data_IF_967414375889
#
_entry.id   IF_967414375889
#
_cell.length_a   1.000
_cell.length_b   1.000
_cell.length_c   1.000
_cell.angle_alpha   90.00
_cell.angle_beta   90.00
_cell.angle_gamma   90.00
#
_symmetry.space_group_name_H-M   'P 1'
#
loop_
_entity.id
_entity.type
_entity.pdbx_description
1 polymer ?
#
# COMPACT_ATOMS: atom_id res chain seq x y z
N UNK A 1 -42.05 -2.89 1.69
CA UNK A 1 -40.06 -2.90 1.38
C UNK A 1 -40.44 -2.25 0.49
N UNK A 2 -39.72 -0.76 0.58
CA UNK A 2 -39.61 0.35 -0.94
C UNK A 2 -38.70 -0.54 -1.39
N UNK A 3 -38.46 -0.86 -3.10
CA UNK A 3 -37.19 -0.57 -3.48
C UNK A 3 -36.63 1.04 -3.51
N UNK A 4 -35.90 1.32 -2.66
CA UNK A 4 -35.12 2.56 -2.41
C UNK A 4 -34.58 2.82 -3.61
N UNK A 5 -34.94 4.38 -3.89
CA UNK A 5 -34.56 4.36 -5.56
C UNK A 5 -32.65 4.70 -5.48
N UNK A 6 -32.21 4.82 -4.56
CA UNK A 6 -30.74 4.81 -3.90
C UNK A 6 -30.44 3.21 -3.99
N UNK A 7 -31.03 2.50 -3.96
CA UNK A 7 -30.35 0.81 -3.97
C UNK A 7 -30.19 0.65 -5.14
N UNK A 8 -31.11 1.20 -6.25
CA UNK A 8 -31.17 0.80 -7.93
C UNK A 8 -30.14 1.71 -8.68
N UNK A 9 -30.17 2.79 -7.91
CA UNK A 9 -28.59 3.53 -7.94
C UNK A 9 -27.19 3.81 -7.86
N UNK A 10 -27.35 2.47 -6.34
CA UNK A 10 -25.81 2.03 -6.44
C UNK A 10 -25.40 0.90 -7.29
N UNK A 11 -26.89 0.10 -7.58
CA UNK A 11 -26.57 -1.45 -8.31
C UNK A 11 -26.42 -0.91 -9.45
N UNK A 12 -26.90 0.23 -10.03
CA UNK A 12 -26.76 0.74 -11.63
C UNK A 12 -25.27 1.15 -11.62
N UNK A 13 -24.84 1.82 -10.90
CA UNK A 13 -23.40 2.13 -10.52
C UNK A 13 -22.37 0.98 -10.36
N UNK A 14 -22.88 0.21 -9.64
CA UNK A 14 -22.16 -1.15 -9.73
C UNK A 14 -21.88 -2.00 -10.97
N UNK A 15 -23.11 -2.16 -11.84
CA UNK A 15 -23.30 -2.46 -12.94
C UNK A 15 -22.25 -2.02 -14.26
N UNK A 16 -22.47 -0.85 -14.04
CA UNK A 16 -21.55 0.08 -14.58
C UNK A 16 -20.21 0.25 -14.82
N UNK A 17 -19.80 0.40 -13.16
CA UNK A 17 -18.36 0.22 -13.16
C UNK A 17 -17.59 -1.18 -13.51
N UNK A 18 -18.25 -2.44 -13.50
CA UNK A 18 -18.61 -3.83 -13.93
C UNK A 18 -17.87 -3.88 -15.70
N UNK A 19 -18.79 -2.99 -16.14
CA UNK A 19 -18.18 -2.93 -17.65
C UNK A 19 -17.90 -2.31 -18.25
N UNK A 20 -16.91 -1.61 -17.46
CA UNK A 20 -15.68 -0.60 -17.71
C UNK A 20 -14.15 -1.93 -17.87
N UNK A 21 -13.72 -1.24 -19.69
CA UNK A 21 -12.75 -2.33 -19.60
C UNK A 21 -11.76 -2.61 -19.01
N UNK A 22 -11.06 -3.42 -18.53
CA UNK A 22 -9.88 -3.69 -17.96
C UNK A 22 -8.56 -2.71 -18.31
N UNK A 23 -8.64 -1.53 -18.12
CA UNK A 23 -6.94 -1.39 -18.21
C UNK A 23 -5.96 -2.58 -17.88
N UNK A 24 -4.98 -2.36 -19.09
CA UNK A 24 -3.62 -3.48 -18.63
C UNK A 24 -2.90 -2.59 -17.42
N UNK A 25 -2.93 -3.88 -16.11
CA UNK A 25 -2.48 -3.27 -15.17
C UNK A 25 -0.64 -3.38 -15.27
N UNK A 26 -0.35 -1.87 -15.10
CA UNK A 26 1.24 -2.10 -15.20
C UNK A 26 1.57 -2.47 -13.65
N UNK A 27 1.96 -3.53 -13.56
CA UNK A 27 3.22 -3.77 -12.13
C UNK A 27 3.57 -2.71 -11.72
N UNK A 28 3.44 -2.01 -10.65
CA UNK A 28 3.91 -0.71 -10.07
C UNK A 28 5.25 -0.90 -9.47
N UNK A 29 5.13 -1.90 -8.94
CA UNK A 29 6.26 -2.62 -8.31
C UNK A 29 7.60 -3.24 -8.91
N UNK A 30 7.24 -4.27 -9.85
CA UNK A 30 7.79 -4.80 -10.78
C UNK A 30 8.50 -4.22 -11.65
N UNK A 31 7.85 -2.56 -12.00
CA UNK A 31 8.74 -1.45 -12.74
C UNK A 31 9.28 -0.60 -11.82
N UNK A 32 8.90 -0.08 -10.82
CA UNK A 32 9.97 0.09 -9.73
C UNK A 32 11.22 -0.92 -9.21
N UNK A 33 10.94 -2.05 -9.06
CA UNK A 33 11.70 -3.07 -9.31
C UNK A 33 12.92 -2.89 -10.07
N UNK A 34 12.06 -3.01 -11.17
CA UNK A 34 13.06 -2.97 -12.48
C UNK A 34 13.74 -2.05 -12.92
N UNK A 35 13.17 -0.97 -12.84
CA UNK A 35 14.31 0.52 -12.76
C UNK A 35 15.24 0.81 -11.75
N UNK A 36 15.03 0.26 -10.70
CA UNK A 36 15.99 -0.30 -9.76
C UNK A 36 17.47 -1.45 -10.49
N UNK A 37 16.46 -1.87 -10.86
CA UNK A 37 17.68 -3.10 -10.88
C UNK A 37 18.05 -2.68 -13.01
N UNK A 38 17.87 -1.62 -13.46
CA UNK A 38 18.33 -0.86 -14.39
C UNK A 38 19.65 -0.10 -14.15
N UNK A 39 19.16 0.49 -13.03
CA UNK A 39 20.28 1.31 -12.52
C UNK A 39 21.12 0.77 -11.65
N UNK A 40 20.74 -0.19 -11.25
CA UNK A 40 21.73 -1.21 -10.41
C UNK A 40 22.91 -1.89 -11.99
N UNK A 41 22.34 -2.09 -13.04
CA UNK A 41 23.12 -3.00 -13.80
C UNK A 41 24.18 -1.79 -14.46
N UNK A 42 23.94 -0.52 -14.42
CA UNK A 42 24.65 0.51 -15.03
C UNK A 42 26.16 0.70 -13.94
N UNK A 43 25.69 0.66 -12.71
CA UNK A 43 26.55 1.50 -11.42
C UNK A 43 27.13 0.28 -10.61
N UNK A 44 26.69 -1.13 -10.93
CA UNK A 44 27.62 -2.48 -10.36
C UNK A 44 28.11 -3.20 -11.08
N UNK A 45 29.37 -3.72 -10.97
CA UNK A 45 30.16 -5.04 -10.99
C UNK A 45 28.82 -6.21 -11.21
N UNK A 46 29.14 -6.51 -12.51
CA UNK A 46 28.75 -8.15 -12.92
C UNK A 46 28.44 -9.08 -11.57
N UNK A 47 29.66 -9.10 -10.82
CA UNK A 47 29.58 -9.75 -9.70
C UNK A 47 28.20 -9.54 -8.78
N UNK A 48 28.03 -8.07 -8.36
CA UNK A 48 27.39 -7.95 -8.05
C UNK A 48 25.73 -8.13 -8.07
N UNK A 49 25.57 -7.79 -9.22
CA UNK A 49 24.62 -8.15 -10.57
C UNK A 49 23.63 -9.27 -10.18
N UNK A 50 24.95 -10.27 -10.63
CA UNK A 50 24.33 -11.92 -10.30
C UNK A 50 23.97 -12.06 -8.74
N UNK A 51 24.68 -11.75 -7.86
CA UNK A 51 24.48 -12.03 -6.12
C UNK A 51 22.88 -11.07 -5.77
N UNK A 52 22.87 -9.86 -6.49
CA UNK A 52 21.70 -9.60 -6.44
C UNK A 52 20.24 -9.97 -7.31
N UNK A 53 20.33 -10.25 -8.30
CA UNK A 53 19.64 -11.38 -8.70
C UNK A 53 18.77 -12.71 -8.26
N UNK A 54 20.44 -12.92 -7.55
CA UNK A 54 20.43 -14.41 -6.74
C UNK A 54 19.69 -14.03 -5.84
N UNK A 55 19.84 -13.01 -4.81
CA UNK A 55 19.14 -12.67 -3.61
C UNK A 55 17.74 -12.22 -3.33
N UNK A 56 17.23 -11.22 -4.97
CA UNK A 56 15.88 -11.52 -5.44
C UNK A 56 14.84 -12.83 -5.59
N UNK A 57 15.92 -13.50 -6.33
CA UNK A 57 14.74 -14.59 -7.39
C UNK A 57 14.74 -15.95 -5.89
N UNK A 58 15.86 -15.86 -4.59
CA UNK A 58 15.65 -16.10 -3.49
C UNK A 58 14.46 -15.61 -2.73
N UNK A 59 14.43 -14.47 -2.67
CA UNK A 59 13.72 -13.65 -1.75
C UNK A 59 12.22 -13.54 -2.51
N UNK A 60 11.54 -13.70 -3.63
CA UNK A 60 10.24 -13.69 -4.30
C UNK A 60 10.31 -15.29 -4.18
N UNK A 61 10.72 -16.51 -3.69
CA UNK A 61 10.71 -17.85 -3.60
C UNK A 61 10.20 -18.01 -2.45
N UNK A 62 10.65 -17.26 -1.57
CA UNK A 62 10.34 -17.66 0.16
C UNK A 62 9.13 -16.59 0.45
N UNK A 63 8.92 -15.34 -0.28
CA UNK A 63 7.53 -14.61 -0.26
C UNK A 63 6.09 -15.65 -0.48
N UNK A 64 6.66 -16.32 -1.60
CA UNK A 64 5.83 -17.21 -2.26
C UNK A 64 5.49 -18.31 -1.58
N UNK A 65 5.98 -19.29 -0.75
CA UNK A 65 6.08 -20.31 0.19
C UNK A 65 5.60 -19.53 1.28
N UNK A 66 5.28 -18.17 1.79
CA UNK A 66 4.93 -17.85 2.74
C UNK A 66 3.22 -17.54 2.41
N UNK A 67 3.05 -17.08 1.52
CA UNK A 67 2.06 -16.83 0.81
C UNK A 67 1.06 -17.96 0.76
N UNK A 68 1.79 -19.27 0.56
CA UNK A 68 0.84 -20.71 0.41
C UNK A 68 0.67 -20.99 1.40
N UNK A 69 1.19 -20.55 2.92
CA UNK A 69 0.76 -20.91 3.84
C UNK A 69 2.02 -21.57 4.99
N UNK A 70 3.19 -22.08 4.07
CA UNK A 70 4.65 -22.41 4.29
C UNK A 70 5.73 -21.49 5.19
N UNK A 71 5.33 -21.35 5.84
CA UNK A 71 5.75 -20.33 6.73
C UNK A 71 6.73 -20.37 7.12
N UNK A 72 7.03 -21.66 7.57
CA UNK A 72 8.77 -22.19 8.06
C UNK A 72 10.25 -22.70 6.98
N UNK A 73 9.20 -22.78 5.30
CA UNK A 73 9.77 -22.60 4.46
C UNK A 73 10.60 -21.84 3.82
N UNK A 74 9.21 -20.62 4.07
CA UNK A 74 9.69 -19.63 3.96
C UNK A 74 10.48 -18.65 4.34
N UNK A 75 10.06 -18.66 5.69
CA UNK A 75 11.01 -18.31 6.51
C UNK A 75 13.22 -18.66 6.62
N UNK A 76 13.23 -20.00 6.05
CA UNK A 76 14.43 -20.76 6.12
C UNK A 76 15.15 -20.46 5.05
N UNK A 77 14.55 -20.09 3.85
CA UNK A 77 14.90 -19.20 2.65
C UNK A 77 15.44 -17.94 2.44
N UNK A 78 14.65 -16.88 3.85
CA UNK A 78 14.98 -15.63 4.09
C UNK A 78 15.53 -15.34 4.96
N UNK A 79 16.15 -16.39 6.03
CA UNK A 79 17.52 -16.66 6.92
C UNK A 79 18.87 -16.94 6.18
N UNK A 80 18.25 -17.87 4.61
CA UNK A 80 19.59 -18.18 4.19
C UNK A 80 19.88 -17.02 3.20
N UNK A 81 19.00 -16.01 2.58
CA UNK A 81 19.21 -15.00 1.56
C UNK A 81 19.77 -13.86 2.39
N UNK A 82 19.35 -13.53 3.95
CA UNK A 82 20.41 -12.89 4.74
C UNK A 82 21.50 -13.19 5.25
N UNK A 83 21.75 -14.55 5.49
CA UNK A 83 23.34 -14.99 5.17
C UNK A 83 24.55 -14.77 4.37
N UNK A 84 23.60 -14.62 3.31
CA UNK A 84 23.95 -14.36 1.70
C UNK A 84 24.38 -12.88 2.16
N UNK A 85 23.82 -12.34 1.97
CA UNK A 85 23.81 -10.47 1.40
C UNK A 85 24.98 -10.22 3.22
N UNK A 86 24.77 -10.88 4.03
CA UNK A 86 25.39 -10.36 5.43
C UNK A 86 27.32 -11.00 5.14
N UNK A 87 27.53 -11.63 4.39
CA UNK A 87 29.02 -12.52 3.69
C UNK A 87 29.51 -12.07 2.25
N UNK A 88 28.53 -11.11 1.69
CA UNK A 88 28.81 -10.96 0.18
C UNK A 88 30.02 -9.79 0.58
N UNK A 89 30.82 -9.87 -0.55
CA UNK A 89 31.50 -8.57 -0.72
C UNK A 89 31.44 -8.04 -1.83
N UNK A 90 30.31 -6.85 -1.25
CA UNK A 90 29.79 -5.89 -2.35
C UNK A 90 29.85 -4.48 -2.06
N UNK A 91 29.82 -3.31 -2.88
CA UNK A 91 29.73 -1.97 -2.28
C UNK A 91 28.04 -1.52 -1.40
N UNK A 92 28.64 -0.82 -0.52
CA UNK A 92 27.70 -0.06 0.18
C UNK A 92 26.16 -0.01 -0.49
N UNK A 93 25.93 0.41 -1.45
CA UNK A 93 24.84 0.71 -2.02
C UNK A 93 24.09 -0.49 -2.56
N UNK A 94 24.97 -1.45 -3.24
CA UNK A 94 24.37 -2.77 -3.40
C UNK A 94 23.74 -3.50 -2.03
N UNK A 95 24.44 -3.40 -1.18
CA UNK A 95 23.97 -3.92 0.03
C UNK A 95 22.52 -3.43 1.02
N UNK A 96 22.66 -1.89 0.45
CA UNK A 96 21.87 -1.40 1.47
C UNK A 96 20.21 -1.48 0.74
N UNK A 97 20.15 -1.26 -1.40
CA UNK A 97 19.64 -1.77 -1.62
C UNK A 97 19.03 -3.23 -1.53
N UNK A 98 19.83 -4.06 -1.92
CA UNK A 98 19.00 -5.45 -1.52
C UNK A 98 18.67 -5.43 0.34
N UNK A 99 19.07 -4.90 0.88
CA UNK A 99 18.67 -4.80 2.47
C UNK A 99 17.16 -4.17 2.54
N UNK A 100 16.76 -3.42 2.21
CA UNK A 100 15.68 -2.69 1.84
C UNK A 100 14.27 -3.98 1.43
N UNK A 101 14.98 -4.49 0.27
CA UNK A 101 13.99 -5.35 0.12
C UNK A 101 13.75 -6.53 1.05
N UNK A 102 15.02 -7.32 1.19
CA UNK A 102 14.89 -8.39 2.08
C UNK A 102 14.17 -7.96 3.86
N UNK A 103 14.53 -6.91 4.41
CA UNK A 103 14.04 -5.95 6.09
C UNK A 103 12.58 -5.99 5.39
N UNK A 104 11.68 -5.94 4.27
CA UNK A 104 10.67 -5.70 4.27
C UNK A 104 9.91 -6.87 4.01
N UNK A 105 10.31 -8.28 3.12
CA UNK A 105 10.18 -9.41 3.04
C UNK A 105 10.13 -10.03 4.40
N UNK A 106 11.23 -10.16 4.75
CA UNK A 106 11.25 -10.15 6.90
C UNK A 106 10.06 -10.04 7.46
N UNK A 107 9.68 -8.78 7.09
CA UNK A 107 8.69 -8.28 8.03
C UNK A 107 7.15 -9.03 7.40
N UNK A 108 6.75 -9.69 6.15
CA UNK A 108 6.21 -9.85 6.14
C UNK A 108 6.24 -11.77 6.78
N UNK A 109 7.19 -11.98 6.65
CA UNK A 109 7.30 -13.42 7.49
C UNK A 109 7.31 -13.53 8.60
N UNK A 110 7.35 -11.94 8.90
CA UNK A 110 7.20 -12.28 10.81
C UNK A 110 5.64 -11.99 11.02
N UNK A 111 5.20 -11.12 10.33
CA UNK A 111 3.49 -11.08 10.47
C UNK A 111 2.85 -11.65 10.12
N UNK A 112 3.01 -12.71 9.18
CA UNK A 112 2.70 -14.25 9.12
C UNK A 112 2.88 -15.09 9.60
N UNK A 113 3.54 -14.81 10.86
CA UNK A 113 4.19 -15.53 11.76
C UNK A 113 3.64 -15.38 13.26
N UNK A 114 2.89 -14.11 13.36
CA UNK A 114 2.45 -13.54 14.69
C UNK A 114 3.05 -12.61 15.29
N UNK A 115 4.29 -12.02 14.95
CA UNK A 115 5.06 -11.38 15.40
C UNK A 115 5.64 -10.02 14.92
N UNK A 116 4.24 -9.46 15.63
CA UNK A 116 4.00 -8.08 15.42
C UNK A 116 5.27 -7.11 15.44
N UNK A 117 5.59 -7.20 16.54
CA UNK A 117 6.78 -6.27 16.68
C UNK A 117 8.13 -6.11 15.98
N UNK A 118 8.61 -7.30 15.87
CA UNK A 118 9.48 -8.10 14.71
C UNK A 118 9.15 -7.88 13.36
N UNK A 119 7.85 -8.04 12.87
CA UNK A 119 7.52 -7.55 11.63
C UNK A 119 7.86 -5.86 11.22
N UNK A 120 7.05 -5.02 12.17
CA UNK A 120 7.27 -3.23 12.19
C UNK A 120 8.65 -3.16 12.19
N UNK A 121 9.51 -3.67 13.53
CA UNK A 121 11.15 -3.23 13.26
C UNK A 121 11.34 -3.55 12.15
N UNK A 122 11.53 -4.56 11.08
CA UNK A 122 12.13 -5.27 9.93
C UNK A 122 11.56 -4.15 8.91
N UNK A 123 10.52 -3.98 9.17
CA UNK A 123 9.72 -2.72 7.54
C UNK A 123 10.44 -1.64 8.09
N UNK A 124 10.53 -1.12 9.38
CA UNK A 124 10.90 0.26 9.56
C UNK A 124 12.26 -0.01 9.15
N UNK A 125 13.69 -0.31 9.30
CA UNK A 125 14.68 -0.82 8.71
C UNK A 125 14.77 -0.90 7.23
N UNK A 126 13.38 -1.00 6.85
CA UNK A 126 13.38 -0.99 5.19
C UNK A 126 13.06 0.12 4.39
N UNK A 127 12.64 1.06 6.07
CA UNK A 127 12.16 2.67 5.38
C UNK A 127 13.58 3.02 5.66
N UNK A 128 14.20 2.97 6.90
CA UNK A 128 15.74 3.56 7.01
C UNK A 128 16.59 3.42 5.71
N UNK A 129 16.27 1.88 5.21
CA UNK A 129 17.06 1.92 4.31
C UNK A 129 16.86 2.78 2.59
N UNK A 130 15.59 3.20 2.54
CA UNK A 130 15.36 3.75 1.33
C UNK A 130 15.41 5.17 1.49
N UNK A 131 15.69 5.47 3.31
CA UNK A 131 16.24 6.91 3.25
C UNK A 131 17.39 7.17 2.86
N UNK A 132 18.36 6.28 3.61
CA UNK A 132 20.12 6.12 3.04
C UNK A 132 20.06 6.02 1.11
N UNK A 133 19.25 5.30 0.67
CA UNK A 133 19.39 5.09 -1.14
C UNK A 133 19.32 6.49 -1.50
N UNK A 134 18.29 7.17 -0.69
CA UNK A 134 17.58 8.65 -1.36
C UNK A 134 18.86 9.67 -1.46
N UNK A 135 19.32 9.86 0.15
CA UNK A 135 20.40 10.47 0.41
C UNK A 135 21.71 10.78 -0.07
N UNK A 136 22.33 9.08 0.07
CA UNK A 136 23.12 9.00 -0.70
C UNK A 136 23.58 8.81 -2.20
N UNK A 137 22.46 8.03 -2.52
CA UNK A 137 22.54 7.80 -4.29
C UNK A 137 21.44 8.32 -5.14
N UNK A 138 20.85 9.31 -4.38
CA UNK A 138 19.73 9.73 -5.19
C UNK A 138 18.58 8.79 -5.41
N UNK A 139 18.15 7.44 -5.04
CA UNK A 139 17.12 6.39 -5.72
C UNK A 139 15.93 7.10 -5.65
N UNK A 140 15.04 7.37 -6.68
CA UNK A 140 13.57 7.38 -6.39
C UNK A 140 12.69 6.21 -5.55
N UNK A 141 12.66 6.94 -4.42
CA UNK A 141 12.16 5.55 -3.48
C UNK A 141 10.58 5.89 -3.21
N UNK A 142 9.98 6.79 -3.08
CA UNK A 142 9.10 7.53 -2.55
C UNK A 142 7.68 6.35 -2.77
N UNK A 143 7.54 5.79 -3.84
CA UNK A 143 6.32 5.02 -4.20
C UNK A 143 6.96 3.42 -2.88
N UNK A 144 8.20 3.49 -3.04
CA UNK A 144 8.31 2.27 -2.31
C UNK A 144 8.05 2.74 -0.74
N UNK A 145 8.68 3.96 -0.32
CA UNK A 145 8.37 3.78 1.13
C UNK A 145 7.07 3.80 1.55
N UNK A 146 6.10 4.99 0.71
CA UNK A 146 4.47 4.44 0.71
C UNK A 146 3.98 3.22 1.16
N UNK A 147 4.54 2.57 0.10
CA UNK A 147 4.00 1.29 0.39
C UNK A 147 4.52 0.49 1.26
N UNK A 148 5.92 0.76 1.98
CA UNK A 148 6.15 0.28 3.23
C UNK A 148 5.55 0.59 4.48
N UNK A 149 5.11 1.56 4.28
CA UNK A 149 4.38 2.29 5.49
C UNK A 149 2.97 1.94 5.43
N UNK A 150 2.14 1.35 4.27
CA UNK A 150 0.87 0.93 4.16
C UNK A 150 0.90 -0.14 4.99
N UNK A 151 2.14 -1.28 4.10
CA UNK A 151 2.17 -2.79 5.18
C UNK A 151 2.72 -2.55 6.78
N UNK A 152 2.99 -1.65 7.45
CA UNK A 152 3.30 -1.14 8.77
C UNK A 152 1.81 -1.17 9.18
N UNK A 153 1.16 -0.30 8.99
CA UNK A 153 -0.10 0.23 9.05
C UNK A 153 -1.37 -1.38 8.84
N UNK A 154 -0.85 -1.98 8.35
CA UNK A 154 -1.75 -3.46 8.09
C UNK A 154 -1.44 -4.39 9.15
N UNK A 155 -0.02 -4.28 9.68
CA UNK A 155 0.33 -5.22 10.83
C UNK A 155 0.09 -4.57 12.24
N UNK A 156 0.06 -3.40 12.15
CA UNK A 156 -0.46 -2.52 13.76
C UNK A 156 -2.10 -2.82 13.25
N UNK A 157 -3.03 -2.59 12.78
CA UNK A 157 -4.16 -2.84 12.69
C UNK A 157 -4.33 -4.31 12.79
N UNK A 158 -3.91 -4.93 12.57
CA UNK A 158 -4.31 -6.48 12.76
C UNK A 158 -3.56 -6.90 14.51
N UNK A 159 -2.82 -5.89 14.86
CA UNK A 159 -2.83 -6.16 16.00
C UNK A 159 -3.78 -5.08 17.32
N UNK A 160 -4.55 -4.79 16.79
CA UNK A 160 -5.41 -3.87 17.15
C UNK A 160 -5.64 -2.36 17.52
N UNK A 161 -4.02 -2.02 17.35
CA UNK A 161 -4.01 -0.05 16.82
C UNK A 161 -4.38 1.06 16.21
N UNK A 162 -5.76 0.77 15.94
CA UNK A 162 -6.75 1.16 15.27
C UNK A 162 -6.60 2.58 15.31
N UNK A 163 -6.70 3.21 16.67
CA UNK A 163 -6.86 4.37 16.81
C UNK A 163 -5.06 5.45 16.08
N UNK A 164 -4.39 4.65 16.17
CA UNK A 164 -2.98 5.29 15.61
C UNK A 164 -3.01 5.24 14.35
N UNK A 165 -3.31 4.07 13.99
CA UNK A 165 -3.16 3.71 12.35
C UNK A 165 -3.99 4.49 11.35
N UNK A 166 -4.90 5.15 12.09
CA UNK A 166 -6.29 5.87 11.21
C UNK A 166 -5.31 7.50 10.86
N UNK A 167 -4.58 7.54 11.83
CA UNK A 167 -4.18 9.11 11.72
C UNK A 167 -2.96 9.20 10.37
N UNK A 168 -2.45 7.81 10.84
CA UNK A 168 -0.75 7.97 9.92
C UNK A 168 -1.85 7.48 8.26
N UNK A 169 -2.64 6.39 7.99
CA UNK A 169 -3.34 5.89 6.47
C UNK A 169 -3.87 7.41 6.44
N UNK A 170 -4.14 8.68 7.40
CA UNK A 170 -4.63 9.68 6.65
C UNK A 170 -3.91 10.67 6.13
N UNK A 171 -2.77 10.62 6.86
CA UNK A 171 -1.22 11.38 6.49
C UNK A 171 -1.09 10.24 5.13
N UNK A 172 -0.77 9.52 5.06
CA UNK A 172 -0.78 8.72 3.75
C UNK A 172 -1.02 9.06 2.36
N UNK A 173 -2.57 9.12 2.72
CA UNK A 173 -3.34 9.46 1.79
C UNK A 173 -3.21 10.92 1.58
N UNK A 174 -3.12 11.97 2.15
CA UNK A 174 -2.76 13.15 2.05
C UNK A 174 -1.26 13.37 1.16
N UNK A 175 -0.83 12.44 1.28
CA UNK A 175 0.92 12.66 1.04
C UNK A 175 1.21 11.89 -0.59
N UNK A 176 -0.15 10.45 -0.77
CA UNK A 176 -0.21 10.32 -2.26
C UNK A 176 -0.77 11.41 -3.36
N UNK A 177 -1.90 12.18 -2.48
CA UNK A 177 -2.31 13.65 -3.07
C UNK A 177 -1.64 14.37 -3.62
N UNK A 178 -0.96 15.07 -2.47
CA UNK A 178 -0.21 16.05 -2.58
C UNK A 178 1.29 16.10 -3.30
N UNK A 179 1.76 14.83 -2.64
CA UNK A 179 3.04 14.77 -2.82
C UNK A 179 3.97 15.23 -1.89
N UNK A 180 3.33 16.18 -0.80
CA UNK A 180 3.73 16.63 0.40
C UNK A 180 4.32 16.05 1.61
N UNK A 181 5.71 16.30 1.78
CA UNK A 181 6.65 16.08 2.87
C UNK A 181 5.73 16.32 4.33
N UNK A 182 5.38 17.27 4.43
CA UNK A 182 4.60 17.06 5.96
C UNK A 182 3.75 16.45 6.31
N UNK A 183 3.14 15.53 5.20
CA UNK A 183 2.27 14.39 5.64
C UNK A 183 3.06 13.28 5.80
N UNK A 184 4.60 13.01 5.77
CA UNK A 184 5.12 11.64 5.93
C UNK A 184 5.11 11.45 7.61
N UNK A 185 4.36 10.32 7.85
CA UNK A 185 4.02 9.84 9.55
C UNK A 185 5.43 9.10 9.94
N UNK A 186 6.65 9.27 9.39
CA UNK A 186 7.88 8.75 10.17
C UNK A 186 8.90 10.08 10.05
N UNK A 187 8.82 10.82 10.77
CA UNK A 187 9.83 12.14 10.86
C UNK A 187 10.86 11.72 11.39
N UNK A 188 11.21 10.84 11.91
CA UNK A 188 12.85 10.54 11.99
C UNK A 188 13.35 9.51 10.67
N UNK A 189 12.82 9.17 10.07
CA UNK A 189 12.83 8.62 8.97
C UNK A 189 12.88 9.70 7.58
N UNK A 190 12.74 10.92 7.59
CA UNK A 190 12.76 11.63 6.87
C UNK A 190 14.12 11.83 6.15
N UNK A 191 13.82 12.19 4.53
CA UNK A 191 14.89 12.08 4.14
C UNK A 191 15.59 13.95 3.75
N UNK A 192 16.56 14.42 3.37
CA UNK A 192 16.81 15.84 3.32
C UNK A 192 16.51 16.76 1.88
N UNK A 193 16.08 15.93 1.23
CA UNK A 193 15.71 16.17 -0.27
C UNK A 193 14.16 16.36 -0.47
N UNK A 194 13.56 16.77 -1.78
CA UNK A 194 12.04 16.63 -1.89
C UNK A 194 11.39 15.55 -2.39
N UNK A 195 11.15 15.37 -1.88
CA UNK A 195 10.05 14.21 -2.39
C UNK A 195 9.97 13.77 -3.73
N UNK A 196 10.09 12.23 -4.56
CA UNK A 196 10.07 11.76 -5.74
C UNK A 196 8.18 12.24 -6.09
N UNK A 197 7.88 12.71 -7.79
CA UNK A 197 7.06 12.67 -8.33
C UNK A 197 6.68 11.18 -8.36
N UNK A 198 5.39 10.74 -7.69
CA UNK A 198 4.63 9.43 -8.35
C UNK A 198 4.14 9.79 -9.66
N UNK A 199 4.06 8.78 -10.42
CA UNK A 199 3.22 8.77 -11.56
C UNK A 199 1.65 8.24 -11.18
N UNK A 200 0.64 8.80 -11.65
CA UNK A 200 -0.75 8.96 -11.51
C UNK A 200 -0.87 7.00 -11.35
N UNK A 201 -0.34 6.16 -12.13
CA UNK A 201 -0.86 4.99 -11.95
C UNK A 201 0.12 4.21 -10.75
N UNK A 202 0.98 4.67 -10.03
CA UNK A 202 1.66 4.72 -8.60
C UNK A 202 0.78 4.59 -7.64
N UNK A 203 0.16 6.62 -7.85
CA UNK A 203 -0.68 7.17 -6.77
C UNK A 203 -1.82 6.32 -6.79
N UNK A 204 -2.98 5.70 -7.91
CA UNK A 204 -3.71 4.59 -7.95
C UNK A 204 -3.76 3.55 -7.18
N UNK A 205 -2.34 2.89 -7.19
CA UNK A 205 -2.43 1.77 -6.59
C UNK A 205 -1.72 1.83 -4.94
N UNK A 206 -0.86 2.96 -4.80
CA UNK A 206 -0.69 3.15 -3.69
C UNK A 206 -2.34 3.62 -2.93
N UNK A 207 -3.46 4.41 -2.95
CA UNK A 207 -4.58 4.75 -2.94
C UNK A 207 -4.75 3.26 -2.59
N UNK A 208 -4.80 2.47 -3.60
CA UNK A 208 -5.99 1.12 -3.05
C UNK A 208 -5.39 0.21 -2.07
N UNK A 209 -4.35 0.48 -2.06
CA UNK A 209 -3.06 -0.25 -0.79
C UNK A 209 -4.10 0.46 0.61
N UNK A 210 -3.33 1.45 1.07
CA UNK A 210 -4.22 2.54 1.96
C UNK A 210 -5.40 2.12 2.19
N UNK A 211 -6.42 2.01 1.68
CA UNK A 211 -8.04 2.28 1.32
C UNK A 211 -8.29 0.70 1.66
N UNK A 212 -7.41 -0.55 1.20
CA UNK A 212 -7.39 -2.02 1.53
C UNK A 212 -7.11 -2.29 3.41
N UNK A 213 -6.34 -1.09 3.71
CA UNK A 213 -6.07 -1.01 5.20
C UNK A 213 -7.43 -0.36 6.09
N UNK A 214 -7.56 0.82 5.30
CA UNK A 214 -9.21 1.02 6.16
C UNK A 214 -10.36 -0.18 6.39
N UNK A 215 -10.60 -0.59 5.07
CA UNK A 215 -11.64 -1.68 5.69
C UNK A 215 -11.65 -2.93 6.78
N UNK A 216 -10.21 -3.11 7.71
CA UNK A 216 -10.19 -3.20 8.94
C UNK A 216 -10.45 -2.57 10.05
N UNK A 217 -10.51 -1.51 9.83
CA UNK A 217 -10.89 -0.37 10.95
C UNK A 217 -12.31 -0.35 11.62
N UNK A 218 -12.38 -0.15 12.74
CA UNK A 218 -13.53 -0.06 13.46
C UNK A 218 -14.50 1.21 13.11
N UNK A 219 -15.59 1.51 12.80
CA UNK A 219 -16.74 2.60 12.77
C UNK A 219 -16.31 3.98 13.74
N UNK A 220 -15.60 3.64 14.81
CA UNK A 220 -15.63 4.95 15.49
C UNK A 220 -13.97 5.59 14.26
N UNK A 221 -13.16 4.38 14.12
CA UNK A 221 -11.58 4.93 13.98
C UNK A 221 -11.92 5.40 12.21
N UNK A 222 -13.26 4.82 11.64
CA UNK A 222 -13.18 5.48 10.26
C UNK A 222 -13.61 6.78 9.98
N UNK A 223 -14.66 6.95 10.85
CA UNK A 223 -15.10 8.34 10.76
C UNK A 223 -14.03 9.29 11.15
N UNK A 224 -12.64 8.86 11.85
CA UNK A 224 -11.98 9.42 11.97
C UNK A 224 -10.55 9.95 10.73
N UNK A 225 -10.68 8.84 9.98
CA UNK A 225 -10.27 9.19 8.46
C UNK A 225 -10.69 10.11 7.44
N UNK A 226 -11.77 9.78 7.52
CA UNK A 226 -12.86 10.96 6.46
C UNK A 226 -12.62 12.60 7.39
N UNK A 227 -12.11 12.52 8.75
CA UNK A 227 -12.39 13.75 9.14
C UNK A 227 -10.60 14.13 8.83
N UNK A 228 -9.88 13.33 8.97
CA UNK A 228 -8.48 13.82 8.86
C UNK A 228 -7.83 13.88 7.61
N UNK A 229 -8.02 13.28 7.00
CA UNK A 229 -8.01 13.64 5.18
C UNK A 229 -8.20 14.94 5.00
N UNK A 230 -7.62 15.70 4.41
CA UNK A 230 -8.03 16.76 3.87
C UNK A 230 -8.64 17.26 2.32
N UNK A 231 -9.79 16.89 2.61
CA UNK A 231 -10.51 16.67 1.17
C UNK A 231 -10.49 17.91 0.72
N UNK A 232 -10.07 18.44 -0.20
CA UNK A 232 -10.80 19.36 -0.71
C UNK A 232 -11.92 20.01 -1.25
N UNK A 233 -12.60 20.95 -0.42
CA UNK A 233 -13.80 21.46 -0.90
C UNK A 233 -14.29 21.87 -2.26
N UNK A 234 -14.88 21.40 -3.19
CA UNK A 234 -14.96 21.89 -4.33
C UNK A 234 -14.28 20.98 -5.43
N UNK A 235 -14.40 21.71 -6.72
CA UNK A 235 -13.79 21.73 -8.20
C UNK A 235 -12.50 20.90 -8.24
N UNK A 236 -11.89 21.14 -6.99
CA UNK A 236 -10.41 21.08 -7.38
C UNK A 236 -9.94 20.04 -6.62
N UNK A 237 -10.78 18.95 -6.44
CA UNK A 237 -10.75 17.90 -5.57
C UNK A 237 -10.15 17.33 -6.55
N UNK A 238 -8.64 16.21 -6.27
CA UNK A 238 -7.91 15.22 -7.45
C UNK A 238 -8.81 14.38 -7.61
N UNK A 239 -9.17 13.67 -8.46
CA UNK A 239 -9.95 11.94 -8.62
C UNK A 239 -9.51 11.04 -7.67
N UNK A 240 -8.37 10.78 -7.18
CA UNK A 240 -7.93 10.22 -5.85
C UNK A 240 -8.67 10.46 -4.68
N UNK A 241 -8.11 11.52 -4.34
CA UNK A 241 -8.83 12.26 -2.99
C UNK A 241 -10.31 11.75 -2.97
N UNK A 242 -10.69 12.12 -4.01
CA UNK A 242 -12.57 11.92 -4.33
C UNK A 242 -13.09 10.89 -3.81
N UNK A 243 -12.36 9.51 -4.98
CA UNK A 243 -12.83 8.24 -4.45
C UNK A 243 -12.29 7.86 -3.44
N UNK A 244 -10.68 8.53 -2.71
CA UNK A 244 -10.76 7.93 -1.26
C UNK A 244 -11.70 8.40 -0.46
N UNK A 245 -12.18 9.64 -0.51
CA UNK A 245 -13.27 10.10 0.36
C UNK A 245 -14.72 9.17 0.42
N UNK A 246 -15.32 9.10 -0.87
CA UNK A 246 -16.67 8.39 -0.89
C UNK A 246 -16.39 6.79 -0.85
N UNK A 247 -14.96 6.45 -0.87
CA UNK A 247 -14.72 5.19 0.23
C UNK A 247 -14.88 5.13 1.54
N UNK A 248 -14.03 6.42 1.76
CA UNK A 248 -14.35 6.13 3.61
C UNK A 248 -15.67 6.30 4.20
N UNK A 249 -16.43 7.34 3.74
CA UNK A 249 -18.10 7.52 4.28
C UNK A 249 -18.54 6.48 3.44
N UNK A 250 -18.59 6.13 2.46
CA UNK A 250 -19.20 4.24 2.38
C UNK A 250 -19.01 3.40 3.18
N UNK A 251 -18.22 3.41 3.90
CA UNK A 251 -17.69 2.18 5.40
C UNK A 251 -17.99 2.78 6.38
N UNK A 252 -17.65 4.18 6.47
CA UNK A 252 -18.54 4.75 7.74
C UNK A 252 -19.76 4.30 7.98
N UNK A 253 -20.46 4.61 7.12
CA UNK A 253 -21.94 4.95 6.87
C UNK A 253 -22.67 3.76 6.76
N UNK A 254 -22.03 2.13 6.48
CA UNK A 254 -22.06 1.15 6.58
C UNK A 254 -22.37 0.48 8.20
N UNK A 255 -20.93 0.99 8.55
CA UNK A 255 -20.90 0.75 9.82
C UNK A 255 -21.54 1.03 10.68
N UNK A 256 -21.94 2.61 10.60
CA UNK A 256 -22.97 3.40 11.30
C UNK A 256 -24.40 2.73 10.75
N UNK A 257 -24.71 1.87 10.25
CA UNK A 257 -25.97 1.87 9.97
C UNK A 257 -27.08 2.59 9.14
N UNK A 258 -26.22 4.04 8.35
CA UNK A 258 -26.68 5.32 7.95
C UNK A 258 -26.87 3.97 6.21
N UNK A 259 -27.94 3.88 5.72
CA UNK A 259 -28.23 3.23 4.91
C UNK A 259 -28.02 3.88 3.99
N UNK A 260 -28.44 5.28 3.93
CA UNK A 260 -29.11 6.56 3.03
C UNK A 260 -27.40 7.19 2.37
N UNK A 261 -26.92 7.84 3.43
CA UNK A 261 -25.38 7.64 3.13
C UNK A 261 -24.24 6.33 2.34
N UNK A 262 -24.64 5.55 2.98
CA UNK A 262 -23.70 4.21 2.36
C UNK A 262 -23.95 3.97 1.14
N UNK A 263 -25.57 4.15 0.57
CA UNK A 263 -25.77 4.11 -0.93
C UNK A 263 -25.91 5.15 -2.06
N UNK A 264 -25.42 6.28 -1.18
CA UNK A 264 -25.25 7.96 -2.33
C UNK A 264 -24.02 7.59 -2.34
N UNK A 265 -22.78 7.26 -1.54
CA UNK A 265 -21.37 7.11 -1.86
C UNK A 265 -20.73 6.15 -2.22
N UNK A 266 -21.68 4.85 -2.25
CA UNK A 266 -21.52 3.53 -3.21
C UNK A 266 -22.10 4.51 -4.82
N UNK A 267 -22.42 4.72 -5.23
CA UNK A 267 -23.54 5.49 -6.43
C UNK A 267 -22.26 6.36 -6.68
N UNK A 268 -21.40 7.31 -5.92
CA UNK A 268 -20.17 7.96 -5.97
C UNK A 268 -19.00 7.17 -6.39
N UNK A 269 -19.04 6.24 -5.93
CA UNK A 269 -17.51 5.48 -5.85
C UNK A 269 -17.57 4.70 -7.36
N UNK A 270 -18.45 3.64 -7.50
CA UNK A 270 -18.75 2.83 -8.57
C UNK A 270 -18.33 2.93 -9.95
N UNK A 271 -19.26 4.10 -10.29
CA UNK A 271 -19.10 4.71 -11.45
C UNK A 271 -17.79 4.59 -12.31
N UNK A 272 -16.40 4.84 -11.60
CA UNK A 272 -14.88 4.32 -12.36
C UNK A 272 -14.17 3.12 -12.59
N UNK A 273 -15.39 2.43 -11.93
CA UNK A 273 -14.83 0.68 -12.12
C UNK A 273 -13.80 0.51 -11.22
N UNK A 274 -13.51 -0.95 -10.78
CA UNK A 274 -12.51 -1.61 -10.34
C UNK A 274 -10.62 -1.35 -11.03
N UNK A 275 -10.71 -1.10 -12.03
CA UNK A 275 -9.74 -0.83 -12.80
C UNK A 275 -8.15 0.32 -12.09
N UNK A 276 -8.93 1.11 -11.23
CA UNK A 276 -7.53 1.86 -10.22
C UNK A 276 -7.53 1.42 -8.97
N UNK A 277 -8.25 0.79 -8.20
CA UNK A 277 -9.00 0.47 -6.75
C UNK A 277 -9.59 -1.01 -6.77
N UNK A 278 -8.85 -1.96 -7.28
CA UNK A 278 -9.54 -2.94 -7.23
C UNK A 278 -10.01 -3.68 -6.13
N UNK A 279 -9.13 -3.65 -4.97
CA UNK A 279 -8.96 -4.11 -3.94
C UNK A 279 -10.43 -3.46 -2.97
N UNK A 280 -10.15 -1.95 -3.23
CA UNK A 280 -11.32 -1.01 -2.36
C UNK A 280 -12.57 -1.70 -3.15
N UNK A 281 -12.77 -1.34 -4.63
CA UNK A 281 -14.07 -2.38 -4.98
C UNK A 281 -14.26 -3.18 -4.33
N UNK A 282 -13.95 -4.46 -4.69
CA UNK A 282 -14.03 -5.64 -4.84
C UNK A 282 -14.66 -5.75 -3.06
N UNK A 283 -14.40 -4.86 -1.90
CA UNK A 283 -14.55 -4.85 -0.79
C UNK A 283 -15.75 -4.29 -0.38
N UNK A 284 -16.15 -3.15 -1.30
CA UNK A 284 -17.28 -2.19 -1.18
C UNK A 284 -18.31 -2.98 -2.24
N UNK A 285 -18.22 -3.34 -3.25
CA UNK A 285 -19.13 -4.55 -3.58
C UNK A 285 -19.50 -6.05 -3.33
N UNK A 286 -18.82 -5.92 -1.93
CA UNK A 286 -19.01 -7.07 -1.37
C UNK A 286 -20.38 -6.86 -0.30
N UNK A 287 -20.02 -5.58 0.38
CA UNK A 287 -21.04 -4.55 1.13
C UNK A 287 -22.43 -4.56 0.29
N UNK A 288 -22.00 -3.83 -0.31
CA UNK A 288 -23.28 -3.63 -1.25
C UNK A 288 -24.40 -4.77 -1.63
N UNK A 289 -23.79 -5.62 -2.28
CA UNK A 289 -24.41 -7.32 -2.41
C UNK A 289 -25.25 -7.62 -1.18
N UNK A 290 -24.39 -7.48 0.23
CA UNK A 290 -25.15 -8.37 1.36
C UNK A 290 -26.29 -7.07 1.85
N UNK A 291 -26.48 -5.57 1.40
CA UNK A 291 -27.66 -5.19 1.49
C UNK A 291 -28.79 -5.49 0.47
N UNK A 292 -28.39 -5.74 -0.70
CA UNK A 292 -29.15 -5.93 -2.03
C UNK A 292 -29.62 -7.56 -1.86
N UNK A 293 -29.53 -8.69 -1.01
CA UNK A 293 -29.72 -9.88 -1.15
C UNK A 293 -30.45 -10.13 0.23
#
# INVERSE_FOLDING_TARGET
MLPHPLLRDAAEALASGIARPSLPRRDAEADIAADYTERIRRDLTEGEARLLESISGLRERGLALCRAGRIQDGGSLMAHTRGMLTRAKISREAFVLADSFLCAAEGFVHFTSGRTDAAVSSMLLALDRCRELRDSWNYPVEGRRIHIACNIERVRVAAGHTQESSVVLAQLLNLIDTSDRRYWPYPHLEYDSEPDRLDDDVRWELTDQALAVLTRLDLKTLGQVAALVAWPDGEATSPWAARARCFAEALHADASGDLEAFLTSCAAFFPFGPQRLPRAFGSLSKRLLKVLG
#
